data_IF_157988929759
#
_entry.id   IF_157988929759
#
_cell.length_a   1.000
_cell.length_b   1.000
_cell.length_c   1.000
_cell.angle_alpha   90.00
_cell.angle_beta   90.00
_cell.angle_gamma   90.00
#
_symmetry.space_group_name_H-M   'P 1'
#
loop_
_entity.id
_entity.type
_entity.pdbx_description
1 polymer ?
#
# COMPACT_ATOMS: atom_id res chain seq x y z
N UNK A 1 -5.37 -0.63 -25.56
CA UNK A 1 -5.38 -0.41 -24.17
C UNK A 1 -4.75 0.93 -23.61
N UNK A 2 -6.04 1.77 -23.10
CA UNK A 2 -5.24 3.05 -22.52
C UNK A 2 -5.07 2.79 -20.63
N UNK A 3 -4.13 3.16 -20.86
CA UNK A 3 -3.77 3.60 -19.05
C UNK A 3 -4.83 4.96 -18.71
N UNK A 4 -5.57 4.18 -17.23
CA UNK A 4 -5.89 5.66 -16.32
C UNK A 4 -5.27 5.55 -15.15
N UNK A 5 -5.18 6.83 -15.26
CA UNK A 5 -4.14 7.43 -13.75
C UNK A 5 -5.37 7.80 -12.96
N UNK A 6 -4.94 7.05 -11.47
CA UNK A 6 -5.53 7.01 -10.29
C UNK A 6 -4.74 7.93 -9.49
N UNK A 7 -5.39 9.07 -8.33
CA UNK A 7 -5.22 9.75 -7.43
C UNK A 7 -5.55 10.56 -7.17
N UNK A 8 -5.21 10.52 -5.72
CA UNK A 8 -6.44 11.19 -4.54
C UNK A 8 -5.31 11.74 -3.53
N UNK A 9 -6.15 12.58 -3.04
CA UNK A 9 -5.36 13.68 -2.18
C UNK A 9 -5.67 12.66 -0.21
N UNK A 10 -6.20 11.46 -0.65
CA UNK A 10 -6.46 10.88 0.92
C UNK A 10 -5.35 9.86 1.23
N UNK A 11 -4.37 9.70 0.00
CA UNK A 11 -2.73 9.33 0.18
C UNK A 11 -2.10 10.57 -0.43
N UNK A 12 -0.76 10.04 -0.19
CA UNK A 12 0.49 10.98 -0.02
C UNK A 12 0.50 11.05 -1.62
N UNK A 13 0.97 12.34 -1.78
CA UNK A 13 0.90 12.84 -3.38
C UNK A 13 1.83 11.95 -4.02
N UNK A 14 2.13 11.74 -5.36
CA UNK A 14 3.25 10.99 -5.98
C UNK A 14 4.35 12.45 -6.73
N UNK A 15 4.98 12.06 -5.76
CA UNK A 15 6.37 13.42 -5.72
C UNK A 15 7.46 12.77 -6.70
N UNK A 16 7.27 12.42 -7.40
CA UNK A 16 8.21 11.73 -8.19
C UNK A 16 7.77 11.55 -9.92
N UNK A 17 8.59 10.93 -10.29
CA UNK A 17 8.24 10.63 -11.71
C UNK A 17 7.67 8.72 -11.65
N UNK A 18 6.37 9.13 -11.19
CA UNK A 18 5.37 7.61 -10.58
C UNK A 18 3.80 8.23 -10.74
N UNK A 19 2.87 7.35 -10.72
CA UNK A 19 1.44 7.62 -10.52
C UNK A 19 1.44 6.65 -8.68
N UNK A 20 0.22 7.66 -8.68
CA UNK A 20 -0.20 6.55 -7.22
C UNK A 20 -0.86 5.12 -7.52
N UNK A 21 -1.35 5.03 -8.69
CA UNK A 21 -1.95 3.48 -9.05
C UNK A 21 -2.34 3.94 -10.20
N UNK A 22 -2.07 3.14 -11.37
CA UNK A 22 -2.43 2.80 -12.68
C UNK A 22 -3.44 1.56 -12.82
N UNK A 23 -4.24 2.21 -13.94
CA UNK A 23 -5.52 1.02 -14.20
C UNK A 23 -5.51 0.72 -15.62
N UNK A 24 -5.33 -0.60 -16.20
CA UNK A 24 -5.44 -1.30 -17.31
C UNK A 24 -6.82 -2.16 -17.49
N UNK A 25 -8.08 -2.13 -18.33
CA UNK A 25 -8.72 -3.11 -17.81
C UNK A 25 -9.45 -3.23 -16.39
N UNK A 26 -9.13 -4.02 -16.09
CA UNK A 26 -9.87 -4.19 -14.29
C UNK A 26 -8.35 -4.68 -13.36
N UNK A 27 -7.33 -4.58 -14.08
CA UNK A 27 -6.42 -4.35 -13.18
C UNK A 27 -5.57 -2.95 -13.09
N UNK A 28 -5.75 -2.74 -11.80
CA UNK A 28 -5.14 -1.48 -10.97
C UNK A 28 -3.80 -2.49 -10.10
N UNK A 29 -2.57 -1.51 -10.64
CA UNK A 29 -1.55 -1.25 -9.89
C UNK A 29 -0.88 -0.57 -9.12
N UNK A 30 -1.06 -0.57 -7.85
CA UNK A 30 -0.71 0.78 -6.90
C UNK A 30 0.87 0.89 -6.08
N UNK A 31 1.48 1.77 -6.26
CA UNK A 31 2.61 1.60 -6.09
C UNK A 31 2.89 1.71 -4.87
N UNK A 32 4.25 1.74 -4.46
CA UNK A 32 4.35 1.23 -2.74
C UNK A 32 3.84 2.54 -2.11
N UNK A 33 3.59 2.47 -0.60
CA UNK A 33 3.41 3.12 -0.33
C UNK A 33 4.09 2.86 1.81
N UNK A 34 4.93 4.26 1.62
CA UNK A 34 5.59 4.32 3.24
C UNK A 34 4.21 4.97 4.41
N UNK A 35 4.90 5.09 5.41
CA UNK A 35 3.85 5.49 6.16
C UNK A 35 3.67 7.28 6.05
N UNK A 36 3.97 7.75 5.45
CA UNK A 36 3.58 8.97 5.12
C UNK A 36 2.33 9.68 5.60
N UNK A 37 2.09 11.14 6.27
CA UNK A 37 0.91 11.30 6.65
C UNK A 37 0.62 11.98 5.22
N UNK A 38 -0.36 11.76 4.27
CA UNK A 38 -1.08 12.46 3.25
C UNK A 38 -1.35 14.26 3.49
N UNK A 39 -1.82 14.44 4.79
CA UNK A 39 -1.28 15.81 5.15
C UNK A 39 -0.39 16.46 5.40
N UNK A 40 0.64 16.19 5.87
CA UNK A 40 1.90 17.14 5.89
C UNK A 40 2.93 16.50 5.16
N UNK A 41 2.53 15.57 4.39
CA UNK A 41 3.74 14.26 4.08
C UNK A 41 5.20 14.29 4.45
N UNK A 42 5.12 14.19 6.33
CA UNK A 42 5.81 13.34 6.87
C UNK A 42 5.77 12.26 7.28
N UNK A 43 6.41 11.56 7.97
CA UNK A 43 6.77 10.12 8.22
C UNK A 43 6.13 10.14 9.96
N UNK A 44 5.07 8.55 9.81
CA UNK A 44 4.79 8.63 11.02
C UNK A 44 5.90 7.97 11.73
N UNK A 45 5.72 7.98 13.00
CA UNK A 45 6.81 7.53 14.29
C UNK A 45 6.66 6.13 14.51
N UNK A 46 7.34 5.59 14.46
CA UNK A 46 7.47 3.99 15.46
C UNK A 46 6.91 2.90 13.90
N UNK A 47 7.03 1.67 14.25
CA UNK A 47 6.64 0.61 13.32
C UNK A 47 5.15 0.48 13.12
N UNK A 48 4.30 0.05 14.52
CA UNK A 48 3.09 0.04 14.72
C UNK A 48 2.51 1.39 14.06
N UNK A 49 2.72 2.32 14.23
CA UNK A 49 1.97 3.70 13.48
C UNK A 49 2.02 3.42 11.67
N UNK A 50 3.32 3.32 11.33
CA UNK A 50 4.14 3.15 10.03
C UNK A 50 2.88 2.06 9.19
N UNK A 51 3.02 0.92 9.95
CA UNK A 51 2.26 -0.17 9.24
C UNK A 51 0.70 0.42 8.90
N UNK A 52 0.04 0.73 10.18
CA UNK A 52 -1.51 1.34 10.00
C UNK A 52 -1.24 2.25 8.90
N UNK A 53 -0.61 3.01 9.04
CA UNK A 53 -0.72 4.71 7.70
C UNK A 53 -0.59 3.72 6.40
N UNK A 54 0.65 2.85 5.87
CA UNK A 54 0.38 2.17 4.89
C UNK A 54 -0.33 1.72 4.54
N UNK A 55 -1.44 0.44 5.08
CA UNK A 55 -2.42 0.22 4.74
C UNK A 55 -3.82 1.13 4.44
N UNK A 56 -3.66 2.04 5.52
CA UNK A 56 -4.79 3.68 5.25
C UNK A 56 -4.06 4.21 3.64
N UNK A 57 -3.12 4.29 3.71
CA UNK A 57 -2.74 5.03 2.48
C UNK A 57 -3.11 4.34 1.34
N UNK A 58 -2.97 2.81 1.27
CA UNK A 58 -3.27 1.58 -0.12
C UNK A 58 -4.65 2.00 0.04
N UNK A 59 -5.21 1.89 1.04
CA UNK A 59 -6.88 2.01 1.34
C UNK A 59 -7.45 2.87 0.40
N UNK A 60 -6.81 4.24 0.68
CA UNK A 60 -7.40 5.40 0.13
C UNK A 60 -6.90 5.61 -1.73
N UNK A 61 -5.65 4.47 -1.74
CA UNK A 61 -6.08 4.69 -3.42
C UNK A 61 -6.85 3.64 -3.99
N UNK A 62 -6.90 2.73 -3.29
CA UNK A 62 -8.43 1.60 -3.80
C UNK A 62 -9.20 1.64 -4.37
N UNK A 63 -9.50 2.73 -2.80
CA UNK A 63 -11.36 3.73 -2.96
C UNK A 63 -11.25 4.66 -3.91
N UNK A 64 -10.62 4.99 -4.50
CA UNK A 64 -10.35 5.83 -5.61
C UNK A 64 -9.95 5.12 -6.82
N UNK A 65 -9.60 4.05 -6.87
CA UNK A 65 -10.06 3.42 -8.16
C UNK A 65 -11.09 2.61 -8.27
N UNK A 66 -12.07 2.65 -7.57
CA UNK A 66 -13.52 2.22 -7.70
C UNK A 66 -13.79 1.20 -7.21
N UNK A 67 -12.83 0.28 -6.55
CA UNK A 67 -13.09 -0.75 -5.37
C UNK A 67 -12.52 -0.58 -3.68
N UNK A 68 -11.57 -1.69 -3.34
CA UNK A 68 -11.74 -1.44 -1.97
C UNK A 68 -10.68 -2.62 -1.44
N UNK A 69 -9.96 -2.49 -0.32
CA UNK A 69 -8.83 -3.51 -0.30
C UNK A 69 -9.31 -4.92 -0.53
N UNK A 70 -10.54 -5.42 -0.74
CA UNK A 70 -11.16 -6.52 -0.91
C UNK A 70 -10.81 -6.91 -1.93
N UNK A 71 -10.68 -6.27 -3.04
CA UNK A 71 -10.40 -6.11 -4.48
C UNK A 71 -8.79 -6.44 -4.70
N UNK A 72 -7.87 -6.32 -3.77
CA UNK A 72 -6.66 -6.48 -3.75
C UNK A 72 -6.21 -8.13 -4.01
N UNK A 73 -5.71 -8.57 -4.99
CA UNK A 73 -5.18 -10.11 -5.28
C UNK A 73 -3.62 -9.63 -4.76
N UNK A 74 -2.98 -9.16 -4.78
CA UNK A 74 -1.54 -9.30 -4.66
C UNK A 74 -0.94 -8.22 -3.97
N UNK A 75 0.06 -8.54 -1.97
CA UNK A 75 0.06 -7.32 -1.88
C UNK A 75 1.49 -8.11 -1.75
N UNK A 76 2.37 -7.19 -1.96
CA UNK A 76 4.15 -7.09 -1.30
C UNK A 76 4.41 -6.16 -0.23
N UNK A 77 5.11 -6.42 0.66
CA UNK A 77 5.29 -6.17 1.76
C UNK A 77 6.97 -6.22 2.21
N UNK A 78 7.76 -5.12 2.38
CA UNK A 78 8.89 -4.66 2.59
C UNK A 78 9.19 -3.80 4.11
N UNK A 79 10.21 -4.55 4.47
CA UNK A 79 10.50 -4.47 6.12
C UNK A 79 12.05 -4.13 6.30
N UNK A 80 12.34 -3.49 6.63
CA UNK A 80 13.78 -3.13 6.99
C UNK A 80 14.18 -3.85 8.56
N UNK A 81 13.49 -4.58 8.95
CA UNK A 81 13.49 -5.57 10.07
C UNK A 81 12.21 -7.10 9.88
N UNK A 82 12.60 -7.92 9.77
CA UNK A 82 10.87 -8.89 9.58
C UNK A 82 11.29 -9.74 10.72
N UNK A 83 11.91 -9.01 11.84
CA UNK A 83 11.26 -8.96 13.22
C UNK A 83 10.04 -8.90 13.44
N UNK A 84 9.64 -7.55 12.57
CA UNK A 84 8.26 -6.95 12.42
C UNK A 84 7.09 -7.80 12.02
N UNK A 85 7.73 -9.07 11.54
CA UNK A 85 6.26 -9.36 10.39
C UNK A 85 5.23 -9.75 11.14
N UNK A 86 5.66 -10.36 12.48
CA UNK A 86 3.95 -10.47 13.20
C UNK A 86 3.09 -9.63 13.21
N UNK A 87 3.63 -7.93 13.38
CA UNK A 87 2.79 -6.55 13.45
C UNK A 87 2.37 -6.90 12.36
N UNK A 88 2.83 -6.70 11.58
CA UNK A 88 2.44 -7.12 9.97
C UNK A 88 1.05 -7.86 9.32
N UNK A 89 1.50 -9.00 10.39
CA UNK A 89 0.45 -9.74 9.88
C UNK A 89 -0.94 -9.65 11.03
N UNK A 90 -0.65 -9.15 12.43
CA UNK A 90 -1.90 -8.80 13.39
C UNK A 90 -2.64 -7.30 12.65
N UNK A 91 -2.40 -5.95 12.51
CA UNK A 91 -2.60 -5.48 11.53
C UNK A 91 -3.61 -5.56 10.25
N UNK A 92 -2.63 -6.78 9.48
CA UNK A 92 -3.29 -6.64 7.97
C UNK A 92 -4.82 -7.50 7.96
N UNK A 93 -4.60 -8.07 9.13
CA UNK A 93 -6.11 -8.76 9.88
C UNK A 93 -6.97 -8.06 10.16
N UNK A 94 -6.89 -6.66 10.66
CA UNK A 94 -8.32 -5.69 10.82
C UNK A 94 -8.45 -4.89 8.90
N UNK A 95 -7.65 -4.83 8.20
CA UNK A 95 -7.51 -4.17 6.58
C UNK A 95 -8.23 -5.22 5.91
N UNK A 96 -7.77 -6.92 6.13
CA UNK A 96 -8.02 -7.98 4.72
C UNK A 96 -8.63 -8.84 5.76
N UNK A 97 -9.88 -9.44 4.77
CA UNK A 97 -10.53 -10.80 5.26
C UNK A 97 -10.78 -11.89 4.90
N UNK A 98 -10.95 -13.04 4.71
CA UNK A 98 -10.96 -13.93 3.62
C UNK A 98 -11.66 -14.15 2.84
N UNK A 99 -11.25 -14.74 1.63
CA UNK A 99 -9.95 -15.35 1.08
C UNK A 99 -8.61 -14.16 1.16
N UNK A 100 -8.01 -14.01 1.63
CA UNK A 100 -6.98 -13.14 1.32
C UNK A 100 -6.28 -12.99 0.41
N UNK A 101 -5.39 -11.94 -0.13
CA UNK A 101 -4.42 -11.87 -1.53
C UNK A 101 -3.49 -12.64 -1.22
N UNK A 102 -3.02 -13.18 -2.29
CA UNK A 102 -1.65 -13.76 -2.44
C UNK A 102 -0.30 -12.34 -1.79
N UNK A 103 0.30 -13.01 -1.19
CA UNK A 103 1.43 -12.08 -0.17
C UNK A 103 3.00 -12.50 -0.24
N UNK A 104 4.08 -11.50 -0.59
CA UNK A 104 5.27 -11.88 -0.16
C UNK A 104 5.64 -10.75 0.69
N UNK A 105 6.47 -11.21 1.72
CA UNK A 105 6.80 -10.03 2.95
C UNK A 105 8.52 -10.41 2.62
N UNK A 106 9.01 -9.35 2.58
CA UNK A 106 10.78 -9.62 2.17
C UNK A 106 11.61 -8.64 3.41
N UNK A 107 12.93 -9.21 3.92
CA UNK A 107 13.62 -7.73 4.33
C UNK A 107 14.26 -6.96 3.24
N UNK A 108 14.60 -5.98 3.85
CA UNK A 108 15.22 -4.82 2.78
C UNK A 108 15.93 -4.14 3.65
N UNK A 109 17.14 -3.63 2.49
CA UNK A 109 18.43 -3.11 3.53
C UNK A 109 17.92 -1.68 3.84
N UNK A 110 17.01 -0.60 3.37
CA UNK A 110 16.66 0.66 3.60
C UNK A 110 14.84 0.86 2.31
N UNK A 111 14.33 1.51 3.21
CA UNK A 111 13.37 1.99 2.45
C UNK A 111 13.17 3.80 2.22
N UNK A 112 12.90 5.05 1.47
CA UNK A 112 12.42 6.06 1.20
C UNK A 112 12.52 6.87 2.41
N UNK A 113 12.92 7.70 2.50
CA UNK A 113 12.87 8.63 4.06
C UNK A 113 13.10 8.51 5.30
N UNK A 114 13.66 6.84 5.65
CA UNK A 114 14.04 6.17 6.54
C UNK A 114 12.87 5.19 6.46
N UNK A 115 11.65 5.21 6.17
CA UNK A 115 10.87 4.19 6.65
C UNK A 115 10.75 2.69 6.87
N UNK A 116 9.87 2.32 8.22
CA UNK A 116 10.27 0.97 8.51
C UNK A 116 9.53 -0.41 7.44
N UNK A 117 8.75 0.41 7.15
CA UNK A 117 8.01 -0.64 6.36
C UNK A 117 7.37 -0.25 4.85
N UNK A 118 7.17 -0.90 3.84
CA UNK A 118 6.31 -0.14 2.57
C UNK A 118 5.60 -1.49 1.89
N UNK A 119 4.60 -1.60 1.37
CA UNK A 119 3.75 -2.11 0.48
C UNK A 119 3.24 -1.58 -0.71
N UNK A 120 3.20 -2.48 -1.85
CA UNK A 120 2.80 -2.19 -2.76
C UNK A 120 1.23 -3.18 -3.19
N UNK A 121 0.53 -2.93 -3.88
CA UNK A 121 -0.69 -4.36 -4.54
C UNK A 121 -0.99 -4.35 -5.63
N UNK A 122 -1.80 -5.12 -6.19
CA UNK A 122 -2.30 -5.43 -7.26
C UNK A 122 -4.05 -5.64 -6.59
N UNK A 123 -4.68 -5.20 -7.64
CA UNK A 123 -5.94 -5.24 -7.30
C UNK A 123 -6.91 -5.90 -8.79
N UNK A 124 -7.92 -6.15 -8.84
CA UNK A 124 -8.50 -6.61 -9.75
C UNK A 124 -10.42 -6.28 -9.26
N UNK A 125 -10.89 -5.52 -10.03
CA UNK A 125 -11.96 -4.91 -9.99
C UNK A 125 -13.27 -5.92 -10.69
N UNK A 126 -14.15 -5.82 -10.32
CA UNK A 126 -15.41 -6.90 -10.65
C UNK A 126 -15.09 -8.08 -9.99
N UNK A 127 -13.51 -8.44 -9.62
CA UNK A 127 -13.18 -10.16 -9.35
C UNK A 127 -14.27 -10.92 -8.92
#
# INVERSE_FOLDING_TARGET
MAKTIISTDKAPAAIGTYSQAVRVDHTVYLSGQIGLDPATMTLVEGIDAQIVRVFENLKAVAEAAGGSLADVVKLNVYLTDLGNFAKVNETMARYFSEPYPARAAVGVKELPKGALVEADAVMCLGA
#
